data_IF_019367735311
#
_entry.id   IF_019367735311
#
_cell.length_a   1.000
_cell.length_b   1.000
_cell.length_c   1.000
_cell.angle_alpha   90.00
_cell.angle_beta   90.00
_cell.angle_gamma   90.00
#
_symmetry.space_group_name_H-M   'P 1'
#
loop_
_entity.id
_entity.type
_entity.pdbx_description
1 polymer ?
#
# COMPACT_ATOMS: atom_id res chain seq x y z
N UNK A 1 2.67 8.09 -12.94
CA UNK A 1 3.14 6.63 -12.54
C UNK A 1 3.19 6.52 -14.52
N UNK A 2 4.21 5.38 -14.84
CA UNK A 2 5.02 5.17 -15.97
C UNK A 2 4.74 3.61 -16.48
N UNK A 3 3.63 3.90 -17.98
CA UNK A 3 3.58 2.44 -18.85
C UNK A 3 4.22 1.51 -18.31
N UNK A 4 5.68 1.30 -18.44
CA UNK A 4 6.64 0.05 -18.55
C UNK A 4 6.12 -0.48 -16.66
N UNK A 5 6.36 0.75 -15.66
CA UNK A 5 6.26 -0.08 -14.41
C UNK A 5 4.95 -0.70 -14.38
N UNK A 6 3.61 0.01 -15.29
CA UNK A 6 2.66 -0.63 -15.18
C UNK A 6 2.59 -2.40 -15.59
N UNK A 7 2.74 -2.30 -16.61
CA UNK A 7 3.28 -3.39 -17.09
C UNK A 7 4.02 -4.43 -16.75
N UNK A 8 5.25 -4.31 -16.13
CA UNK A 8 5.98 -4.76 -15.01
C UNK A 8 5.08 -5.45 -13.84
N UNK A 9 4.29 -4.60 -13.34
CA UNK A 9 3.44 -4.92 -12.06
C UNK A 9 2.43 -5.90 -12.60
N UNK A 10 1.95 -5.56 -13.39
CA UNK A 10 0.89 -6.49 -14.38
C UNK A 10 1.63 -7.98 -14.61
N UNK A 11 2.63 -8.21 -14.76
CA UNK A 11 3.65 -9.11 -15.05
C UNK A 11 4.34 -9.69 -13.75
N UNK A 12 4.58 -9.45 -13.14
CA UNK A 12 4.79 -10.01 -11.29
C UNK A 12 3.73 -10.08 -10.68
N UNK A 13 2.57 -9.48 -9.88
CA UNK A 13 1.56 -9.91 -9.86
C UNK A 13 0.93 -11.20 -10.27
N UNK A 14 0.96 -11.24 -11.46
CA UNK A 14 0.80 -12.76 -11.98
C UNK A 14 1.75 -14.16 -11.53
N UNK A 15 2.75 -13.45 -11.56
CA UNK A 15 3.80 -14.55 -11.45
C UNK A 15 3.90 -14.62 -10.11
N UNK A 16 3.76 -14.00 -9.07
CA UNK A 16 3.35 -13.83 -7.75
C UNK A 16 2.21 -15.08 -7.32
N UNK A 17 1.06 -14.68 -8.10
CA UNK A 17 0.02 -15.64 -7.63
C UNK A 17 -0.29 -17.03 -8.24
N UNK A 18 0.86 -17.25 -9.84
CA UNK A 18 1.02 -18.58 -9.73
C UNK A 18 2.11 -19.21 -8.74
N UNK A 19 2.73 -18.71 -8.29
CA UNK A 19 3.67 -18.98 -7.17
C UNK A 19 3.12 -19.13 -5.91
N UNK A 20 2.10 -18.85 -5.86
CA UNK A 20 1.55 -19.07 -4.31
C UNK A 20 0.41 -19.97 -4.24
N UNK A 21 -0.31 -20.31 -5.90
CA UNK A 21 -0.75 -21.98 -5.77
C UNK A 21 0.31 -23.28 -5.96
N UNK A 22 1.34 -23.20 -6.40
CA UNK A 22 2.59 -23.88 -6.21
C UNK A 22 2.75 -24.18 -5.05
N UNK A 23 2.99 -22.96 -4.31
CA UNK A 23 3.60 -23.32 -2.80
C UNK A 23 2.43 -23.72 -1.51
N UNK A 24 1.38 -23.08 -2.19
CA UNK A 24 0.18 -23.29 -1.39
C UNK A 24 -0.92 -24.19 -1.66
N UNK A 25 -0.78 -24.84 -2.29
CA UNK A 25 -1.71 -25.60 -3.32
C UNK A 25 -3.03 -26.41 -2.27
N UNK A 26 -3.45 -25.71 -1.08
CA UNK A 26 -4.09 -26.13 -0.09
C UNK A 26 -5.26 -24.54 -0.06
N UNK A 27 -4.60 -23.69 -0.33
CA UNK A 27 -4.82 -22.55 0.19
C UNK A 27 -5.89 -21.75 -0.81
N UNK A 28 -6.80 -21.52 -1.11
CA UNK A 28 -7.51 -20.87 -1.72
C UNK A 28 -7.23 -19.39 -2.03
N UNK A 29 -7.41 -18.45 -3.51
CA UNK A 29 -7.16 -17.59 -3.64
C UNK A 29 -8.34 -16.89 -2.96
N UNK A 30 -7.92 -15.51 -2.18
CA UNK A 30 -8.94 -14.75 -1.51
C UNK A 30 -9.11 -13.50 -2.46
N UNK A 31 -10.26 -13.06 -2.59
CA UNK A 31 -10.64 -12.23 -3.65
C UNK A 31 -9.99 -10.83 -4.03
N UNK A 32 -8.77 -10.37 -2.43
CA UNK A 32 -7.95 -9.32 -2.13
C UNK A 32 -7.06 -9.88 -3.91
N UNK A 33 -6.70 -11.20 -3.82
CA UNK A 33 -5.92 -11.43 -4.69
C UNK A 33 -6.31 -11.35 -6.25
N UNK A 34 -7.54 -11.89 -6.40
CA UNK A 34 -8.27 -11.14 -7.99
C UNK A 34 -8.23 -9.30 -8.06
N UNK A 35 -8.69 -9.44 -7.24
CA UNK A 35 -8.52 -7.44 -7.06
C UNK A 35 -6.95 -6.48 -7.45
N UNK A 36 -6.06 -7.52 -6.48
CA UNK A 36 -4.41 -7.11 -7.04
C UNK A 36 -4.46 -7.30 -8.91
N UNK A 37 -5.02 -8.13 -9.25
CA UNK A 37 -4.90 -8.20 -10.93
C UNK A 37 -5.44 -6.69 -11.33
N UNK A 38 -6.65 -6.52 -11.20
CA UNK A 38 -7.23 -5.14 -11.67
C UNK A 38 -6.60 -3.86 -11.48
N UNK A 39 -5.29 -4.02 -9.99
CA UNK A 39 -4.94 -2.68 -10.34
C UNK A 39 -3.89 -1.97 -11.19
N UNK A 40 -3.52 -3.15 -12.08
CA UNK A 40 -2.94 -2.87 -13.34
C UNK A 40 -3.79 -1.74 -14.25
N UNK A 41 -4.88 -1.87 -14.21
CA UNK A 41 -5.91 -1.02 -15.46
C UNK A 41 -6.52 0.01 -14.73
N UNK A 42 -6.87 0.14 -13.45
CA UNK A 42 -7.00 0.95 -12.63
C UNK A 42 -5.86 1.83 -12.79
N UNK A 43 -4.84 2.07 -13.01
CA UNK A 43 -3.65 2.59 -12.86
C UNK A 43 -3.07 3.12 -13.91
N UNK A 44 -3.60 2.20 -15.50
CA UNK A 44 -3.76 2.90 -16.57
C UNK A 44 -5.05 3.82 -16.90
N UNK A 45 -6.19 3.67 -16.43
CA UNK A 45 -7.31 4.23 -16.03
C UNK A 45 -7.67 5.43 -15.26
N UNK A 46 -7.21 5.25 -14.02
CA UNK A 46 -7.37 6.50 -12.80
C UNK A 46 -6.20 7.09 -12.40
N UNK A 47 -5.10 6.85 -13.05
CA UNK A 47 -3.79 7.16 -12.64
C UNK A 47 -3.43 6.64 -11.48
N UNK A 48 -2.35 7.28 -10.44
CA UNK A 48 -1.92 7.21 -9.54
C UNK A 48 -2.80 6.59 -8.26
N UNK A 49 -2.91 5.73 -7.61
CA UNK A 49 -3.56 4.98 -6.28
C UNK A 49 -4.04 6.37 -5.24
N UNK A 50 -3.14 7.05 -5.31
CA UNK A 50 -3.27 8.10 -4.32
C UNK A 50 -4.56 9.05 -4.70
N UNK A 51 -4.81 9.28 -5.98
CA UNK A 51 -6.37 9.95 -6.59
C UNK A 51 -6.94 9.31 -6.37
N UNK A 52 -7.43 8.28 -5.99
CA UNK A 52 -8.39 7.41 -5.70
C UNK A 52 -8.91 6.13 -4.80
N UNK A 53 -7.98 6.64 -3.82
CA UNK A 53 -7.62 5.46 -2.90
C UNK A 53 -8.66 5.91 -1.69
N UNK A 54 -9.81 5.30 -0.87
CA UNK A 54 -10.82 5.48 0.40
C UNK A 54 -10.22 6.58 1.40
N UNK A 55 -8.83 6.47 1.47
CA UNK A 55 -8.41 6.69 3.00
C UNK A 55 -8.94 8.27 2.71
N UNK A 56 -8.94 9.16 2.32
CA UNK A 56 -9.20 11.02 2.46
C UNK A 56 -10.74 10.97 2.66
N UNK A 57 -11.40 9.29 1.87
CA UNK A 57 -13.25 9.58 2.48
C UNK A 57 -13.03 9.25 3.65
N UNK A 58 -12.44 8.02 4.48
CA UNK A 58 -12.54 7.60 5.77
C UNK A 58 -12.35 8.82 6.42
N UNK A 59 -11.13 9.53 6.37
CA UNK A 59 -10.39 10.76 7.23
C UNK A 59 -11.54 11.50 7.61
N UNK A 60 -12.44 11.92 5.77
CA UNK A 60 -13.56 12.65 6.12
C UNK A 60 -14.69 11.69 6.93
N UNK A 61 -15.11 10.47 6.70
CA UNK A 61 -16.08 9.85 7.52
C UNK A 61 -15.87 10.06 8.64
N UNK A 62 -14.99 9.81 9.36
CA UNK A 62 -14.54 9.98 10.54
C UNK A 62 -14.73 11.21 11.43
N UNK A 63 -14.48 12.53 10.85
CA UNK A 63 -14.69 13.82 11.07
C UNK A 63 -16.32 14.01 11.32
N UNK A 64 -17.01 13.50 9.96
CA UNK A 64 -18.97 13.15 10.02
C UNK A 64 -19.02 12.94 11.52
N UNK A 65 -18.41 11.62 11.62
CA UNK A 65 -19.31 11.09 12.75
C UNK A 65 -18.62 11.28 14.02
N UNK A 66 -17.70 11.97 14.25
CA UNK A 66 -17.17 12.89 15.34
C UNK A 66 -17.93 14.05 15.42
N UNK A 67 -18.81 14.53 14.76
CA UNK A 67 -19.65 15.63 14.72
C UNK A 67 -20.83 15.53 15.40
N UNK A 68 -21.16 16.72 16.35
CA UNK A 68 -22.88 16.99 17.23
C UNK A 68 -23.64 16.72 16.49
N UNK A 69 -24.34 15.36 16.22
CA UNK A 69 -25.66 15.25 16.08
C UNK A 69 -26.62 14.85 16.73
N UNK A 70 -27.75 15.50 16.31
CA UNK A 70 -29.22 15.02 17.48
C UNK A 70 -29.98 13.54 17.42
N UNK A 71 -28.72 12.28 16.60
CA UNK A 71 -29.09 11.24 16.32
C UNK A 71 -30.27 10.95 16.29
N UNK A 72 -31.21 11.60 14.85
CA UNK A 72 -32.64 12.00 14.90
C UNK A 72 -32.15 11.18 13.55
N UNK A 73 -32.71 9.76 13.20
CA UNK A 73 -32.60 9.77 11.78
C UNK A 73 -33.76 9.72 10.83
N UNK A 74 -33.20 9.80 9.44
CA UNK A 74 -33.54 11.07 8.47
C UNK A 74 -33.72 12.77 8.88
N UNK A 75 -33.18 13.04 9.91
CA UNK A 75 -32.37 14.07 9.89
C UNK A 75 -31.16 14.29 10.15
N UNK A 76 -30.22 13.11 10.50
CA UNK A 76 -28.67 13.18 10.55
C UNK A 76 -27.89 13.69 9.06
N UNK A 77 -28.24 13.24 7.77
CA UNK A 77 -27.89 13.56 6.61
C UNK A 77 -27.82 15.04 6.39
N UNK A 78 -29.03 16.07 6.56
CA UNK A 78 -28.86 17.23 6.76
C UNK A 78 -28.29 17.77 7.68
N UNK A 79 -28.13 17.62 8.70
CA UNK A 79 -27.38 18.20 9.69
C UNK A 79 -26.22 17.96 9.59
N UNK A 80 -25.31 16.77 9.43
CA UNK A 80 -24.05 16.35 8.57
C UNK A 80 -23.79 17.24 7.62
N UNK A 81 -24.62 17.33 6.72
CA UNK A 81 -24.36 18.73 5.24
C UNK A 81 -24.06 20.16 6.46
N UNK A 82 -24.94 20.41 6.80
CA UNK A 82 -25.14 21.76 7.63
C UNK A 82 -23.62 21.66 8.47
N UNK A 83 -23.42 20.73 9.33
CA UNK A 83 -21.95 20.90 9.95
C UNK A 83 -20.80 21.05 9.38
N UNK A 84 -20.81 19.80 7.89
CA UNK A 84 -19.56 20.13 7.18
C UNK A 84 -19.55 21.84 6.53
N UNK A 85 -20.68 22.40 5.45
CA UNK A 85 -20.27 23.57 5.31
C UNK A 85 -19.88 24.52 6.04
N UNK A 86 -20.75 24.77 7.75
CA UNK A 86 -20.64 25.62 8.54
C UNK A 86 -19.09 25.26 9.12
N UNK A 87 -18.47 24.41 9.13
CA UNK A 87 -16.88 23.66 9.72
C UNK A 87 -15.98 24.17 8.18
N UNK A 88 -16.64 24.01 6.98
CA UNK A 88 -16.01 25.17 6.03
C UNK A 88 -15.65 26.54 5.68
N UNK A 89 -16.88 26.72 6.40
CA UNK A 89 -16.91 28.31 6.51
C UNK A 89 -16.30 28.95 7.39
N UNK A 90 -15.87 28.07 8.61
CA UNK A 90 -15.39 29.03 9.86
C UNK A 90 -13.81 28.87 9.54
N UNK A 91 -13.42 27.21 9.14
CA UNK A 91 -12.23 27.31 8.26
C UNK A 91 -11.57 28.65 7.62
N UNK A 92 -12.80 28.86 6.22
CA UNK A 92 -12.34 29.88 5.72
C UNK A 92 -12.30 31.43 6.18
N UNK A 93 -12.78 31.28 6.95
CA UNK A 93 -12.92 32.94 7.92
C UNK A 93 -11.51 32.96 9.01
N UNK A 94 -11.35 31.44 9.40
CA UNK A 94 -9.83 31.62 10.27
C UNK A 94 -9.22 31.95 9.72
N UNK A 95 -9.21 31.49 8.50
CA UNK A 95 -7.99 31.79 7.35
C UNK A 95 -7.76 33.53 7.19
N UNK A 96 -8.79 34.01 7.23
CA UNK A 96 -8.41 35.46 7.29
C UNK A 96 -8.40 36.18 8.26
N UNK A 97 -7.01 35.99 8.81
CA UNK A 97 -6.43 36.88 10.24
C UNK A 97 -6.65 38.39 10.32
N UNK A 98 -6.83 38.87 9.22
CA UNK A 98 -7.35 40.58 9.08
C UNK A 98 -8.98 40.88 9.56
N UNK A 99 -9.53 39.87 9.88
CA UNK A 99 -11.19 39.97 9.86
C UNK A 99 -11.32 40.01 11.84
N UNK A 100 -10.13 39.42 12.51
CA UNK A 100 -9.92 39.27 13.69
C UNK A 100 -9.19 40.42 14.41
N UNK A 101 -9.68 41.14 15.58
CA UNK A 101 -9.03 42.26 16.29
C UNK A 101 -7.65 41.35 16.92
N UNK A 102 -6.62 42.24 17.42
CA UNK A 102 -5.52 41.17 17.90
C UNK A 102 -5.86 40.81 19.42
N UNK A 103 -6.68 41.10 19.64
CA UNK A 103 -6.87 40.44 21.09
C UNK A 103 -7.45 38.94 20.84
N UNK A 104 -8.03 38.48 19.88
CA UNK A 104 -8.62 37.08 19.09
C UNK A 104 -7.25 36.19 18.39
N UNK A 105 -6.22 36.96 17.70
CA UNK A 105 -5.36 36.36 17.35
C UNK A 105 -4.58 35.53 17.73
N UNK A 106 -4.34 35.25 18.92
CA UNK A 106 -3.74 33.91 19.92
C UNK A 106 -4.89 32.86 19.63
N UNK A 107 -6.17 33.39 20.55
CA UNK A 107 -6.90 32.14 20.13
C UNK A 107 -7.51 31.04 18.67
N UNK A 108 -7.31 32.28 17.45
CA UNK A 108 -7.74 31.77 16.12
C UNK A 108 -6.27 31.18 15.60
N UNK A 109 -5.02 31.23 16.42
CA UNK A 109 -4.09 30.18 16.12
C UNK A 109 -4.46 28.76 16.72
N UNK A 110 -4.94 28.77 17.79
CA UNK A 110 -5.20 27.28 18.88
C UNK A 110 -6.34 26.52 17.80
N UNK A 111 -7.12 27.72 17.97
CA UNK A 111 -8.43 27.12 17.12
C UNK A 111 -7.80 26.21 15.48
N UNK A 112 -7.19 26.88 14.63
CA UNK A 112 -5.95 26.28 13.53
C UNK A 112 -5.40 24.87 13.56
N UNK A 113 -5.03 24.91 15.04
CA UNK A 113 -4.19 24.13 15.35
C UNK A 113 -4.65 22.49 15.89
N UNK A 114 -6.46 22.55 15.92
CA UNK A 114 -7.37 21.68 16.23
C UNK A 114 -7.92 21.57 14.59
N UNK A 115 -7.85 21.73 13.85
CA UNK A 115 -8.29 21.10 12.44
C UNK A 115 -7.33 20.98 11.34
N UNK A 116 -6.09 21.54 11.13
CA UNK A 116 -4.83 21.60 10.96
C UNK A 116 -4.53 19.81 10.81
N UNK A 117 -4.10 19.38 9.89
CA UNK A 117 -3.45 17.66 9.86
C UNK A 117 -2.24 17.85 10.74
N UNK A 118 -2.02 17.04 11.34
CA UNK A 118 -0.85 16.49 12.20
C UNK A 118 0.22 16.36 11.37
N UNK A 119 1.27 17.34 11.05
CA UNK A 119 2.22 16.92 10.41
C UNK A 119 2.71 15.30 10.77
N UNK A 120 2.26 14.58 8.91
CA UNK A 120 3.38 13.41 9.26
C UNK A 120 4.46 13.10 9.78
N UNK A 121 4.62 12.80 10.84
CA UNK A 121 6.20 12.64 11.18
C UNK A 121 6.38 11.11 11.08
N UNK A 122 7.20 10.73 10.50
CA UNK A 122 7.39 9.19 9.91
C UNK A 122 8.21 8.87 11.83
N UNK A 123 7.21 7.64 12.79
CA UNK A 123 7.82 7.20 13.26
C UNK A 123 9.04 6.11 13.48
N UNK A 124 9.21 5.93 11.95
CA UNK A 124 10.28 4.92 11.61
C UNK A 124 11.35 5.68 11.14
N UNK A 125 12.38 6.22 12.03
CA UNK A 125 13.61 6.26 10.95
C UNK A 125 14.26 5.61 9.93
N UNK A 126 13.79 5.55 9.24
CA UNK A 126 14.66 4.48 8.15
C UNK A 126 16.73 4.91 8.61
N UNK A 127 17.02 3.97 9.62
CA UNK A 127 18.09 3.75 9.89
C UNK A 127 18.61 2.94 8.29
N UNK A 128 19.27 4.10 7.56
CA UNK A 128 19.57 3.16 6.31
C UNK A 128 21.02 2.07 6.38
N UNK A 129 21.17 1.71 7.84
CA UNK A 129 22.26 0.51 8.54
C UNK A 129 20.91 -0.72 8.90
N UNK A 130 20.64 -1.41 8.73
CA UNK A 130 21.68 -2.67 8.09
C UNK A 130 21.16 -3.30 7.06
N UNK A 131 21.15 -2.85 5.02
CA UNK A 131 21.16 -3.71 4.69
C UNK A 131 22.69 -4.63 4.80
N UNK A 132 22.54 -6.42 5.12
CA UNK A 132 23.72 -6.57 4.76
C UNK A 132 24.26 -6.91 4.08
N UNK A 133 25.96 -6.47 4.31
CA UNK A 133 26.68 -6.16 3.13
C UNK A 133 26.53 -7.39 2.08
N UNK A 134 26.39 -7.07 0.86
CA UNK A 134 26.67 -7.90 -0.33
C UNK A 134 27.75 -9.00 -0.21
N UNK A 135 28.53 -8.78 0.44
CA UNK A 135 29.44 -10.44 1.01
C UNK A 135 28.72 -10.94 2.21
N UNK A 136 28.04 -10.39 2.66
CA UNK A 136 27.27 -11.22 4.19
C UNK A 136 26.23 -11.89 3.76
N UNK A 137 25.05 -11.64 2.63
CA UNK A 137 24.34 -12.51 2.14
C UNK A 137 25.00 -13.27 0.96
N UNK A 138 25.92 -12.92 0.35
CA UNK A 138 26.65 -13.99 0.12
C UNK A 138 26.92 -15.05 0.54
N UNK A 139 27.49 -15.14 1.97
CA UNK A 139 27.56 -16.33 2.69
C UNK A 139 26.61 -16.78 3.60
N UNK A 140 25.67 -16.13 3.52
CA UNK A 140 24.65 -16.95 4.06
C UNK A 140 24.12 -18.00 2.98
N UNK A 141 23.39 -17.54 1.52
CA UNK A 141 23.20 -18.02 0.03
C UNK A 141 24.17 -19.15 0.18
N UNK A 142 25.54 -19.08 0.19
CA UNK A 142 26.21 -20.31 0.18
C UNK A 142 26.29 -21.31 1.27
N UNK A 143 26.06 -20.93 2.54
CA UNK A 143 25.40 -21.54 3.58
C UNK A 143 23.83 -22.40 3.00
N UNK A 144 22.99 -21.69 2.99
CA UNK A 144 21.85 -22.40 2.43
C UNK A 144 22.22 -23.68 1.33
N UNK A 145 22.95 -23.04 0.62
CA UNK A 145 23.34 -23.96 -0.64
C UNK A 145 24.14 -25.58 0.05
N UNK A 146 24.47 -25.48 0.99
CA UNK A 146 25.62 -26.72 1.83
C UNK A 146 24.55 -27.49 2.23
N UNK A 147 23.27 -27.29 2.84
CA UNK A 147 22.22 -27.98 3.18
C UNK A 147 20.96 -28.51 2.19
N UNK A 148 21.23 -28.25 0.78
CA UNK A 148 20.13 -28.34 0.04
C UNK A 148 20.57 -29.48 -1.34
N UNK A 149 19.83 -30.13 -1.23
CA UNK A 149 20.12 -31.60 -1.77
C UNK A 149 19.02 -31.46 -2.97
N UNK A 150 19.09 -30.30 -4.02
CA UNK A 150 18.16 -29.99 -5.28
C UNK A 150 17.63 -28.74 -5.90
N UNK A 151 18.28 -28.55 -4.69
CA UNK A 151 17.27 -26.70 -4.93
C UNK A 151 19.07 -25.69 -4.87
N UNK A 152 19.07 -24.74 -5.72
CA UNK A 152 20.61 -23.67 -5.68
C UNK A 152 19.58 -22.20 -5.58
N UNK A 153 20.04 -21.50 -4.30
CA UNK A 153 19.89 -20.78 -3.79
C UNK A 153 20.98 -19.77 -4.53
N UNK A 154 20.17 -18.49 -4.79
CA UNK A 154 21.17 -17.43 -6.06
C UNK A 154 20.67 -16.11 -4.94
N UNK A 155 21.66 -15.28 -5.25
CA UNK A 155 21.21 -13.45 -5.15
C UNK A 155 20.43 -12.92 -5.89
N UNK A 156 19.72 -12.07 -5.62
CA UNK A 156 18.57 -11.25 -6.21
C UNK A 156 19.35 -10.95 -7.62
N UNK A 157 20.87 -9.93 -7.17
CA UNK A 157 21.21 -9.32 -8.21
C UNK A 157 21.79 -10.56 -9.61
N UNK A 158 22.02 -11.41 -8.88
CA UNK A 158 22.63 -12.51 -9.83
C UNK A 158 21.42 -13.05 -10.34
N UNK A 159 20.21 -13.85 -9.88
CA UNK A 159 19.23 -13.87 -10.46
C UNK A 159 18.79 -13.03 -11.88
N UNK A 160 18.61 -11.82 -11.60
CA UNK A 160 18.08 -10.97 -12.05
C UNK A 160 19.19 -11.22 -13.56
N UNK A 161 19.79 -11.51 -13.65
CA UNK A 161 21.46 -11.30 -14.82
C UNK A 161 21.16 -12.77 -15.98
N UNK A 162 20.48 -14.08 -14.76
CA UNK A 162 20.46 -15.63 -15.26
C UNK A 162 19.31 -15.38 -16.58
N UNK A 163 19.90 -16.10 -17.63
CA UNK A 163 19.08 -16.81 -18.61
C UNK A 163 17.58 -17.23 -18.03
N UNK A 164 16.55 -17.43 -18.78
CA UNK A 164 15.69 -18.07 -18.13
C UNK A 164 15.74 -19.38 -17.92
N UNK A 165 16.35 -20.31 -18.58
CA UNK A 165 16.71 -21.92 -18.12
C UNK A 165 17.27 -22.13 -16.75
N UNK A 166 18.41 -21.07 -16.82
CA UNK A 166 19.64 -21.34 -15.35
C UNK A 166 18.03 -20.57 -14.58
N UNK A 167 17.53 -19.89 -14.48
CA UNK A 167 16.18 -19.53 -13.40
C UNK A 167 15.73 -20.29 -12.91
N UNK A 168 14.93 -21.40 -14.13
CA UNK A 168 14.43 -22.57 -13.42
C UNK A 168 15.24 -23.79 -12.85
N UNK A 169 16.50 -23.68 -12.69
CA UNK A 169 17.49 -24.39 -11.88
C UNK A 169 17.17 -24.09 -10.46
N UNK A 170 17.31 -22.41 -10.34
CA UNK A 170 17.76 -21.85 -8.74
C UNK A 170 15.81 -22.25 -7.95
N UNK A 171 15.19 -21.84 -9.15
CA UNK A 171 13.21 -22.15 -8.58
C UNK A 171 13.15 -23.18 -7.51
N UNK A 172 12.91 -23.21 -6.56
CA UNK A 172 12.26 -24.40 -6.04
C UNK A 172 10.78 -24.61 -6.54
N UNK A 173 9.97 -24.58 -7.45
CA UNK A 173 9.07 -24.63 -7.88
C UNK A 173 9.23 -25.41 -8.94
N UNK A 174 10.38 -25.71 -9.56
CA UNK A 174 11.44 -26.53 -11.23
C UNK A 174 10.78 -28.37 -10.46
N UNK A 175 10.31 -28.71 -9.46
CA UNK A 175 10.57 -29.82 -9.37
C UNK A 175 9.52 -30.33 -9.34
N UNK A 176 8.58 -30.90 -9.98
CA UNK A 176 7.21 -32.28 -10.21
C UNK A 176 6.55 -31.94 -11.24
N UNK A 177 6.36 -31.92 -12.36
CA UNK A 177 5.44 -32.42 -13.74
C UNK A 177 6.14 -34.25 -13.93
N UNK A 178 6.56 -34.93 -13.59
CA UNK A 178 6.75 -35.95 -14.24
C UNK A 178 6.26 -37.41 -13.40
N UNK A 179 4.85 -37.30 -12.78
CA UNK A 179 3.35 -38.64 -12.80
C UNK A 179 2.65 -38.24 -12.94
N UNK A 180 1.34 -39.09 -13.68
CA UNK A 180 1.11 -39.87 -14.24
C UNK A 180 -0.19 -40.03 -14.88
N UNK A 181 -0.95 -40.14 -15.71
CA UNK A 181 -1.95 -39.92 -16.45
C UNK A 181 -2.59 -41.37 -15.96
N UNK A 182 -3.17 -41.91 -15.04
CA UNK A 182 -4.06 -43.17 -14.83
C UNK A 182 -4.86 -42.97 -14.15
N UNK A 183 -6.49 -43.15 -14.30
CA UNK A 183 -7.90 -43.55 -13.84
C UNK A 183 -8.39 -42.00 -13.70
#
# INVERSE_FOLDING_TARGET
MNARRIDSYRHHIKEYLNSCQILFPHVDLAPNHHLSMHLADCLERFGPVRAWWSFPMERLMGQVLHSCHNNHIGQLEITFMREFCRAGNLRGLLNKSDFFPDTLKSAVTELKDLYEPIPFTSKYQINKSDNLSTQDTRKLVDYLNTGSTGTHWAMTSDWTRLSPSEKKKIFPVSISKAKSSTL
#
